data_IF_955235935248
#
_entry.id   IF_955235935248
#
_cell.length_a   1.000
_cell.length_b   1.000
_cell.length_c   1.000
_cell.angle_alpha   90.00
_cell.angle_beta   90.00
_cell.angle_gamma   90.00
#
_symmetry.space_group_name_H-M   'P 1'
#
loop_
_entity.id
_entity.type
_entity.pdbx_description
1 polymer ?
#
# COMPACT_ATOMS: atom_id res chain seq x y z
N UNK A 1 17.79 -3.00 2.06
CA UNK A 1 16.51 -2.72 2.09
C UNK A 1 15.89 -1.67 2.95
N UNK A 2 17.13 -1.43 3.70
CA UNK A 2 16.69 0.19 5.04
C UNK A 2 16.76 1.34 3.35
N UNK A 3 17.52 1.58 2.93
CA UNK A 3 17.44 2.47 1.86
C UNK A 3 16.19 1.87 0.84
N UNK A 4 16.24 1.20 0.95
CA UNK A 4 14.93 1.65 -0.24
C UNK A 4 13.59 1.95 0.61
N UNK A 5 13.88 1.03 2.25
CA UNK A 5 12.75 1.14 3.16
C UNK A 5 12.25 3.18 3.24
N UNK A 6 13.67 3.49 3.52
CA UNK A 6 13.36 4.97 3.42
C UNK A 6 12.68 5.99 1.69
N UNK A 7 13.20 5.36 1.02
CA UNK A 7 12.56 5.74 -0.10
C UNK A 7 11.49 5.75 -0.40
N UNK A 8 10.62 4.75 0.13
CA UNK A 8 9.64 4.43 -0.31
C UNK A 8 8.27 5.06 1.36
N UNK A 9 9.14 5.15 2.25
CA UNK A 9 8.20 6.09 2.96
C UNK A 9 8.39 7.83 2.92
N UNK A 10 9.41 7.79 2.06
CA UNK A 10 9.76 9.57 1.55
C UNK A 10 8.46 9.29 0.60
N UNK A 11 8.48 8.45 -0.20
CA UNK A 11 7.13 8.70 -1.19
C UNK A 11 5.68 8.74 -0.30
N UNK A 12 5.07 7.68 0.42
CA UNK A 12 4.23 8.04 1.28
C UNK A 12 4.01 9.13 1.66
N UNK A 13 5.00 9.70 2.21
CA UNK A 13 5.10 11.51 2.49
C UNK A 13 4.15 11.95 1.52
N UNK A 14 5.13 12.09 0.71
CA UNK A 14 4.62 13.08 -0.63
C UNK A 14 2.91 12.38 -0.74
N UNK A 15 2.57 11.39 -1.20
CA UNK A 15 1.39 11.10 -1.33
C UNK A 15 0.29 11.47 -0.32
N UNK A 16 0.52 11.41 0.80
CA UNK A 16 -0.16 12.30 1.69
C UNK A 16 -0.49 13.49 2.03
N UNK A 17 0.67 14.26 1.60
CA UNK A 17 0.83 15.59 1.13
C UNK A 17 -0.11 15.87 0.14
N UNK A 18 -0.31 14.94 -0.69
CA UNK A 18 -1.03 15.35 -2.15
C UNK A 18 -2.55 15.00 -1.83
N UNK A 19 -2.62 14.01 -1.37
CA UNK A 19 -4.13 13.34 -0.58
C UNK A 19 -4.41 14.71 0.08
N UNK A 20 -4.04 15.33 0.95
CA UNK A 20 -4.34 16.65 1.62
C UNK A 20 -5.19 17.80 1.02
N UNK A 21 -3.57 17.81 -0.03
CA UNK A 21 -3.84 19.28 -0.80
C UNK A 21 -5.12 18.90 -1.41
N UNK A 22 -5.56 17.87 -1.84
CA UNK A 22 -6.67 17.23 -3.42
C UNK A 22 -7.96 17.58 -2.24
N UNK A 23 -8.11 16.85 -1.09
CA UNK A 23 -9.37 17.25 -0.01
C UNK A 23 -9.10 18.56 0.28
N UNK A 24 -8.69 19.54 0.09
CA UNK A 24 -8.68 20.93 0.65
C UNK A 24 -8.20 21.03 2.24
N UNK A 25 -7.32 19.74 2.27
CA UNK A 25 -6.93 20.30 3.75
C UNK A 25 -5.23 20.71 3.75
N UNK A 26 -4.76 21.31 4.96
CA UNK A 26 -3.48 21.58 4.41
C UNK A 26 -2.08 20.80 4.42
N UNK A 27 -1.32 20.51 3.74
CA UNK A 27 -0.36 20.01 3.11
C UNK A 27 -0.24 19.12 4.76
N UNK A 28 0.24 19.27 5.59
CA UNK A 28 0.61 18.49 6.68
C UNK A 28 -0.07 17.99 7.74
N UNK A 29 -1.14 18.15 7.27
CA UNK A 29 -2.79 17.29 8.09
C UNK A 29 -2.66 15.96 8.52
N UNK A 30 -1.81 15.12 7.05
CA UNK A 30 -1.72 13.74 7.48
C UNK A 30 -0.52 13.30 7.88
N UNK A 31 0.52 13.93 7.20
CA UNK A 31 2.26 14.02 7.38
C UNK A 31 2.39 14.13 8.80
N UNK A 32 2.03 15.21 9.70
CA UNK A 32 1.84 15.48 11.36
C UNK A 32 1.96 14.45 12.14
N UNK A 33 0.81 13.44 11.50
CA UNK A 33 0.49 12.11 11.87
C UNK A 33 1.20 10.83 11.56
N UNK A 34 1.34 10.86 10.64
CA UNK A 34 2.52 10.06 9.94
C UNK A 34 4.03 10.06 11.15
N UNK A 35 4.79 11.39 11.34
CA UNK A 35 5.55 11.39 12.19
C UNK A 35 5.83 11.24 12.99
N UNK A 36 6.88 10.02 13.05
CA UNK A 36 7.46 8.94 14.39
C UNK A 36 6.09 7.94 14.37
N UNK A 37 5.58 7.78 13.76
CA UNK A 37 4.82 6.57 13.44
C UNK A 37 5.11 5.07 13.02
N UNK A 38 4.63 4.18 13.86
CA UNK A 38 5.41 3.09 13.14
C UNK A 38 5.24 2.68 11.11
N UNK A 39 5.94 1.97 10.81
CA UNK A 39 5.74 1.49 9.26
C UNK A 39 6.01 0.11 9.22
N UNK A 40 5.45 -0.10 8.38
CA UNK A 40 5.78 -1.72 8.15
C UNK A 40 6.31 -1.80 6.37
N UNK A 41 7.61 -2.20 6.24
CA UNK A 41 7.69 -3.00 5.10
C UNK A 41 7.52 -4.62 5.04
N UNK A 42 6.78 -5.47 4.49
CA UNK A 42 6.54 -6.35 4.18
C UNK A 42 7.10 -6.94 3.07
N UNK A 43 7.96 -7.94 2.69
CA UNK A 43 8.35 -8.67 1.53
C UNK A 43 7.60 -9.76 1.67
N UNK A 44 6.70 -10.00 0.93
CA UNK A 44 5.72 -11.17 1.27
C UNK A 44 6.19 -12.00 -0.51
N UNK A 45 5.98 -13.55 -0.44
CA UNK A 45 6.77 -14.49 -1.46
C UNK A 45 5.48 -15.40 -0.80
N UNK A 46 4.95 -16.17 -2.48
CA UNK A 46 4.27 -17.30 -2.04
C UNK A 46 5.10 -18.38 -2.96
N UNK A 47 4.72 -19.88 -2.80
CA UNK A 47 5.46 -20.86 -3.85
C UNK A 47 4.48 -21.05 -4.47
N UNK A 48 4.64 -20.85 -5.63
CA UNK A 48 3.69 -20.66 -6.72
C UNK A 48 4.03 -22.25 -7.76
N UNK A 49 5.06 -22.78 -7.06
CA UNK A 49 4.88 -24.54 -7.52
C UNK A 49 4.55 -24.90 -6.62
N UNK A 50 3.75 -24.85 -5.96
CA UNK A 50 2.99 -25.56 -4.62
C UNK A 50 1.59 -26.03 -4.72
N UNK A 51 1.60 -24.44 -5.55
CA UNK A 51 -0.39 -24.41 -5.31
C UNK A 51 -0.78 -24.07 -6.72
N UNK A 52 -2.02 -24.75 -7.06
CA UNK A 52 -2.38 -24.75 -8.48
C UNK A 52 -3.04 -23.41 -9.15
N UNK A 53 -2.94 -23.07 -9.85
CA UNK A 53 -3.44 -21.62 -10.90
C UNK A 53 -5.18 -21.87 -10.19
N UNK A 54 -5.43 -20.00 -9.64
CA UNK A 54 -6.24 -19.76 -9.19
C UNK A 54 -6.21 -20.26 -7.96
N UNK A 55 -4.92 -20.65 -7.12
CA UNK A 55 -5.53 -20.43 -5.47
C UNK A 55 -5.05 -19.16 -5.51
N UNK A 56 -5.89 -18.34 -3.82
CA UNK A 56 -5.84 -17.02 -4.14
C UNK A 56 -4.57 -17.33 -2.23
N UNK A 57 -3.72 -16.56 -2.61
CA UNK A 57 -2.47 -15.76 -2.16
C UNK A 57 -3.28 -15.33 -1.04
N UNK A 58 -4.36 -14.35 -0.79
CA UNK A 58 -4.58 -13.53 0.09
C UNK A 58 -6.22 -12.90 -0.46
N UNK A 59 -6.69 -13.17 0.96
CA UNK A 59 -8.32 -13.08 0.72
C UNK A 59 -8.45 -11.58 0.58
N UNK A 60 -10.13 -11.53 0.46
CA UNK A 60 -10.49 -9.60 0.13
C UNK A 60 -9.80 -9.09 1.78
N UNK A 61 -9.48 -8.18 1.72
CA UNK A 61 -9.08 -7.31 2.99
C UNK A 61 -9.32 -6.17 2.69
N UNK A 62 -8.88 -5.36 3.67
CA UNK A 62 -8.66 -3.44 4.05
C UNK A 62 -7.46 -3.96 4.41
N UNK A 63 -6.35 -2.78 3.52
CA UNK A 63 -4.94 -2.78 4.47
C UNK A 63 -5.09 -1.91 5.49
N UNK A 64 -4.41 -1.88 6.43
CA UNK A 64 -4.74 -1.37 7.81
C UNK A 64 -3.55 0.30 7.93
N UNK A 65 -3.66 1.16 8.59
CA UNK A 65 -2.92 2.28 8.33
C UNK A 65 -3.67 3.21 7.34
N UNK A 66 -2.90 4.53 6.93
CA UNK A 66 -2.74 5.28 6.18
C UNK A 66 -2.94 5.77 4.62
N UNK A 67 -1.55 5.10 4.43
CA UNK A 67 -0.97 4.75 3.04
C UNK A 67 -0.55 3.32 3.22
N UNK A 68 -0.57 2.49 1.75
CA UNK A 68 0.04 1.51 1.38
C UNK A 68 0.28 1.88 0.13
N UNK A 69 2.01 1.48 0.05
CA UNK A 69 2.39 1.34 -1.64
C UNK A 69 2.73 0.24 -1.87
N UNK A 70 1.92 -0.19 -2.93
CA UNK A 70 2.14 -1.58 -3.59
C UNK A 70 2.74 -1.40 -5.11
N UNK A 71 3.98 -2.06 -5.16
CA UNK A 71 4.56 -2.70 -6.39
C UNK A 71 4.28 -2.83 -7.62
N UNK A 72 4.41 -2.36 -8.83
CA UNK A 72 3.99 -2.93 -9.95
C UNK A 72 4.10 -4.32 -10.20
N UNK A 73 3.08 -4.83 -10.36
CA UNK A 73 2.99 -6.36 -10.39
C UNK A 73 3.07 -6.63 -11.85
N UNK A 74 4.20 -8.34 -12.00
CA UNK A 74 4.28 -8.63 -13.57
C UNK A 74 3.29 -9.19 -13.67
N UNK A 75 2.35 -9.89 -12.93
CA UNK A 75 1.36 -10.94 -13.65
C UNK A 75 0.31 -10.41 -12.82
N UNK A 76 -0.94 -10.84 -13.89
CA UNK A 76 -2.42 -10.54 -13.05
C UNK A 76 -2.64 -11.26 -11.55
N UNK A 77 -3.13 -10.99 -11.01
CA UNK A 77 -3.85 -11.42 -9.79
C UNK A 77 -4.17 -10.49 -8.66
N UNK A 78 -3.37 -9.45 -8.87
CA UNK A 78 -3.92 -8.62 -7.79
C UNK A 78 -5.41 -7.97 -8.04
N UNK A 79 -6.35 -7.48 -7.33
CA UNK A 79 -7.46 -6.84 -7.66
C UNK A 79 -7.95 -6.01 -6.53
N UNK A 80 -8.51 -4.78 -6.92
CA UNK A 80 -9.39 -3.95 -6.29
C UNK A 80 -10.24 -4.37 -6.17
N UNK A 81 -10.82 -3.43 -5.76
CA UNK A 81 -12.71 -3.49 -5.16
C UNK A 81 -12.90 -2.44 -5.12
N UNK A 82 -13.66 -1.97 -5.59
CA UNK A 82 -14.48 -0.50 -5.75
C UNK A 82 -15.40 -1.18 -4.02
N UNK A 83 -16.12 0.57 -3.96
CA UNK A 83 -17.55 0.46 -2.37
C UNK A 83 -18.66 -0.48 -3.42
N UNK A 84 -18.61 -0.59 -4.67
CA UNK A 84 -19.95 -0.74 -5.30
C UNK A 84 -19.10 -2.35 -5.26
N UNK A 85 -18.37 -3.45 -5.20
CA UNK A 85 -18.04 -4.91 -5.04
C UNK A 85 -17.61 -4.82 -6.91
N UNK A 86 -17.08 -3.34 -7.33
CA UNK A 86 -16.27 -3.67 -8.32
C UNK A 86 -15.12 -4.46 -8.87
N UNK A 87 -14.51 -5.46 -9.21
CA UNK A 87 -13.07 -5.27 -9.51
C UNK A 87 -12.73 -4.47 -10.22
#
# INVERSE_FOLDING_TARGET
>A
MNKWGDQMITADFLAAEMAAIGMGLDKDTFTSRMKGGPHLLAPTASDVLKYEVGTAFASFHYDLNFITIHGKSRYPGLFLWTREMKK
#
